data_IF_594165064977
#
_entry.id   IF_594165064977
#
_cell.length_a   1.000
_cell.length_b   1.000
_cell.length_c   1.000
_cell.angle_alpha   90.00
_cell.angle_beta   90.00
_cell.angle_gamma   90.00
#
_symmetry.space_group_name_H-M   'P 1'
#
loop_
_entity.id
_entity.type
_entity.pdbx_description
1 polymer ?
#
# COMPACT_ATOMS: atom_id res chain seq x y z
N UNK A 1 -7.74 -14.79 -23.83
CA UNK A 1 -9.03 -15.47 -23.47
C UNK A 1 -9.41 -17.01 -22.88
N UNK A 2 -10.28 -17.41 -22.17
CA UNK A 2 -10.31 -19.09 -22.10
C UNK A 2 -11.43 -18.99 -22.90
N UNK A 3 -11.31 -19.99 -23.51
CA UNK A 3 -12.03 -21.11 -24.26
C UNK A 3 -12.71 -22.11 -23.71
N UNK A 4 -14.10 -22.29 -23.09
CA UNK A 4 -14.21 -23.37 -21.96
C UNK A 4 -14.57 -24.95 -22.71
N UNK A 5 -13.97 -25.06 -23.97
CA UNK A 5 -13.76 -26.03 -24.54
C UNK A 5 -12.15 -26.33 -24.34
N UNK A 6 -11.34 -25.83 -23.98
CA UNK A 6 -9.82 -25.69 -23.81
C UNK A 6 -9.40 -25.56 -22.00
N UNK A 7 -9.26 -26.92 -21.66
CA UNK A 7 -8.90 -26.76 -20.48
C UNK A 7 -7.36 -26.38 -19.78
N UNK A 8 -6.71 -26.05 -21.63
CA UNK A 8 -5.13 -25.94 -21.29
C UNK A 8 -4.63 -24.68 -21.26
N UNK A 9 -6.17 -23.52 -21.51
CA UNK A 9 -5.69 -21.94 -21.35
C UNK A 9 -6.16 -21.27 -19.50
N UNK A 10 -4.92 -21.86 -19.23
CA UNK A 10 -5.17 -21.38 -17.21
C UNK A 10 -4.22 -19.99 -17.86
N UNK A 11 -4.39 -19.22 -17.05
CA UNK A 11 -2.93 -18.35 -16.78
C UNK A 11 -2.06 -18.81 -15.24
N UNK A 12 -1.26 -19.09 -15.60
CA UNK A 12 -0.20 -20.02 -13.78
C UNK A 12 -0.61 -18.55 -12.95
N UNK A 13 0.17 -19.14 -11.75
CA UNK A 13 0.66 -17.70 -10.91
C UNK A 13 1.42 -16.98 -11.40
N UNK A 14 2.77 -18.16 -11.68
CA UNK A 14 3.65 -17.37 -12.35
C UNK A 14 3.55 -16.47 -14.04
N UNK A 15 2.73 -16.67 -14.69
CA UNK A 15 2.29 -15.93 -15.91
C UNK A 15 1.81 -14.84 -15.52
N UNK A 16 0.87 -14.69 -14.47
CA UNK A 16 0.38 -13.78 -13.94
C UNK A 16 0.93 -12.64 -13.16
N UNK A 17 2.06 -12.82 -12.24
CA UNK A 17 2.79 -12.61 -11.98
C UNK A 17 3.33 -11.49 -12.99
N UNK A 18 4.48 -12.69 -14.22
CA UNK A 18 4.99 -11.79 -15.26
C UNK A 18 4.19 -10.38 -15.50
N UNK A 19 2.79 -11.37 -16.10
CA UNK A 19 2.14 -10.05 -16.89
C UNK A 19 1.86 -8.76 -16.42
N UNK A 20 1.51 -9.10 -14.90
CA UNK A 20 1.87 -7.60 -13.99
C UNK A 20 2.94 -6.91 -13.95
N UNK A 21 3.83 -7.74 -14.00
CA UNK A 21 5.10 -6.80 -13.87
C UNK A 21 5.65 -6.33 -14.96
N UNK A 22 5.09 -6.96 -16.73
CA UNK A 22 5.25 -6.35 -17.98
C UNK A 22 4.50 -5.14 -18.28
N UNK A 23 3.07 -5.42 -17.76
CA UNK A 23 1.95 -4.09 -17.69
C UNK A 23 1.82 -2.83 -16.70
N UNK A 24 2.52 -2.98 -15.30
CA UNK A 24 2.12 -2.51 -14.21
C UNK A 24 1.01 -2.17 -13.98
N UNK A 25 0.11 -3.26 -14.50
CA UNK A 25 -1.48 -3.44 -13.50
C UNK A 25 -1.42 -4.47 -12.88
N UNK A 26 -1.57 -4.01 -11.40
CA UNK A 26 -2.15 -4.74 -10.21
C UNK A 26 -3.40 -5.32 -10.07
N UNK A 27 -4.14 -5.12 -10.92
CA UNK A 27 -5.74 -5.70 -10.81
C UNK A 27 -5.76 -6.76 -9.99
N UNK A 28 -4.63 -7.74 -10.29
CA UNK A 28 -5.16 -9.16 -9.82
C UNK A 28 -4.93 -9.54 -8.75
N UNK A 29 -3.71 -8.88 -8.47
CA UNK A 29 -3.01 -8.78 -7.54
C UNK A 29 -3.74 -8.24 -5.79
N UNK A 30 -4.16 -7.04 -6.41
CA UNK A 30 -5.34 -6.69 -5.69
C UNK A 30 -6.57 -7.38 -5.50
N UNK A 31 -7.28 -8.17 -6.43
CA UNK A 31 -8.47 -9.02 -6.06
C UNK A 31 -8.07 -9.60 -5.02
N UNK A 32 -6.68 -10.56 -5.85
CA UNK A 32 -6.46 -11.38 -4.40
C UNK A 32 -6.35 -11.44 -3.10
N UNK A 33 -5.70 -10.19 -3.16
CA UNK A 33 -5.50 -10.05 -1.18
C UNK A 33 -6.77 -9.59 -0.71
N UNK A 34 -7.86 -8.63 -1.61
CA UNK A 34 -9.44 -8.53 -0.95
C UNK A 34 -9.64 -9.90 -0.53
N UNK A 35 -9.46 -10.66 -1.31
CA UNK A 35 -10.20 -12.14 -1.16
C UNK A 35 -10.03 -12.84 -0.07
N UNK A 36 -8.98 -12.36 0.67
CA UNK A 36 -8.39 -12.96 1.80
C UNK A 36 -8.30 -12.34 2.94
N UNK A 37 -8.61 -11.03 2.55
CA UNK A 37 -8.63 -9.83 3.61
C UNK A 37 -7.47 -9.20 3.83
N UNK A 38 -6.22 -8.82 2.97
CA UNK A 38 -5.03 -8.59 3.03
C UNK A 38 -5.60 -7.32 1.93
N UNK A 39 -4.37 -6.40 2.49
CA UNK A 39 -3.70 -5.27 1.20
C UNK A 39 -2.43 -5.29 0.59
N UNK A 40 -2.10 -5.08 -0.43
CA UNK A 40 -1.10 -4.83 -1.32
C UNK A 40 -0.20 -2.98 -1.12
N UNK A 41 0.93 -3.15 -0.44
CA UNK A 41 1.47 -1.58 -0.87
C UNK A 41 2.94 -1.97 -1.27
N UNK A 42 3.07 -0.88 -1.50
CA UNK A 42 4.38 -0.74 -2.71
C UNK A 42 5.55 -0.68 -1.58
N UNK A 43 6.33 -1.55 -2.33
CA UNK A 43 7.63 -1.30 -1.07
C UNK A 43 8.39 -0.71 -1.46
N UNK A 44 9.38 0.53 -0.58
CA UNK A 44 10.52 1.13 -0.96
C UNK A 44 11.40 0.17 -1.47
N UNK A 45 11.75 1.45 -2.54
CA UNK A 45 13.20 0.12 -3.56
C UNK A 45 14.55 0.99 -2.44
N UNK A 46 14.97 1.03 -2.34
CA UNK A 46 16.54 1.07 -1.67
C UNK A 46 16.41 1.76 -0.28
N UNK A 47 16.70 1.25 0.77
CA UNK A 47 16.96 1.96 1.62
C UNK A 47 17.93 2.91 2.16
N UNK A 48 17.95 3.99 2.35
CA UNK A 48 19.13 4.20 2.90
C UNK A 48 19.37 4.08 4.34
N UNK A 49 20.68 4.18 5.12
CA UNK A 49 20.61 4.54 6.46
C UNK A 49 21.43 5.56 6.83
N UNK A 50 20.91 7.09 7.21
CA UNK A 50 20.95 8.17 7.40
C UNK A 50 20.20 8.37 8.88
N UNK A 51 20.33 8.91 9.77
CA UNK A 51 19.77 9.58 11.00
C UNK A 51 18.64 10.49 10.17
N UNK A 52 19.09 11.52 9.88
CA UNK A 52 18.24 12.33 8.85
C UNK A 52 17.10 11.55 8.13
N UNK A 53 17.19 10.50 7.50
CA UNK A 53 16.02 10.36 6.56
C UNK A 53 15.11 9.83 7.63
N UNK A 54 15.52 9.05 8.76
CA UNK A 54 14.72 8.56 10.09
C UNK A 54 14.02 9.37 10.45
N UNK A 55 14.35 10.48 11.07
CA UNK A 55 13.99 11.43 11.79
C UNK A 55 12.86 12.33 10.71
N UNK A 56 13.05 12.71 9.13
CA UNK A 56 11.91 12.99 8.56
C UNK A 56 10.92 12.31 8.13
N UNK A 57 11.11 10.66 8.10
CA UNK A 57 9.74 9.87 8.04
C UNK A 57 9.25 9.47 9.30
N UNK A 58 9.81 9.58 10.50
CA UNK A 58 9.20 10.14 11.70
C UNK A 58 8.11 11.11 11.69
N UNK A 59 9.19 11.95 11.41
CA UNK A 59 8.19 13.55 11.05
C UNK A 59 7.13 13.41 10.39
N UNK A 60 7.14 12.69 8.79
CA UNK A 60 5.96 12.53 8.04
C UNK A 60 5.18 11.54 8.60
N UNK A 61 5.19 10.43 9.30
CA UNK A 61 4.49 9.88 10.21
C UNK A 61 3.33 10.61 10.65
N UNK A 62 4.12 11.49 11.68
CA UNK A 62 3.19 12.25 12.43
C UNK A 62 2.71 13.36 12.04
N UNK A 63 2.68 14.00 10.46
CA UNK A 63 2.10 14.91 9.50
C UNK A 63 0.65 13.87 9.18
N UNK A 64 1.34 12.88 8.72
CA UNK A 64 0.09 11.89 8.08
C UNK A 64 -1.24 11.30 9.17
N UNK A 65 -0.24 11.32 10.58
CA UNK A 65 -1.35 10.63 11.32
C UNK A 65 -2.00 11.60 11.67
N UNK A 66 -2.05 12.95 11.45
CA UNK A 66 -2.68 14.53 11.79
C UNK A 66 -3.51 14.52 10.68
N UNK A 67 -2.91 14.03 9.65
CA UNK A 67 -4.08 13.94 8.05
C UNK A 67 -5.63 13.44 8.53
N UNK A 68 -5.10 11.83 9.19
CA UNK A 68 -5.99 10.85 9.36
C UNK A 68 -7.14 11.53 10.17
N UNK A 69 -6.62 12.21 11.31
CA UNK A 69 -7.26 12.88 12.26
C UNK A 69 -7.84 13.98 11.69
N UNK A 70 -7.73 14.95 10.85
CA UNK A 70 -8.13 15.97 10.20
C UNK A 70 -9.49 15.33 9.66
N UNK A 71 -9.02 14.08 8.49
CA UNK A 71 -10.25 13.86 7.63
C UNK A 71 -11.19 13.71 8.76
N UNK A 72 -11.15 12.10 9.75
CA UNK A 72 -11.84 11.75 10.41
C UNK A 72 -12.95 12.43 11.11
N UNK A 73 -12.42 13.95 11.27
CA UNK A 73 -12.94 14.82 12.47
C UNK A 73 -13.96 16.03 11.64
N UNK A 74 -13.85 15.80 10.17
CA UNK A 74 -14.62 16.37 9.19
C UNK A 74 -15.61 15.50 9.01
N UNK A 75 -14.93 14.11 8.80
CA UNK A 75 -16.48 13.03 8.40
C UNK A 75 -17.12 13.23 9.67
N UNK A 76 -17.31 13.28 10.88
CA UNK A 76 -17.74 13.42 12.18
C UNK A 76 -18.73 14.18 12.48
N UNK A 77 -18.20 15.49 11.23
CA UNK A 77 -19.50 16.67 11.72
C UNK A 77 -20.65 16.47 11.60
N UNK A 78 -21.22 15.75 10.91
CA UNK A 78 -22.57 15.73 10.48
C UNK A 78 -22.99 14.06 11.06
N UNK A 79 -22.04 13.48 11.22
CA UNK A 79 -22.54 12.54 12.01
C UNK A 79 -23.08 11.00 10.53
N UNK A 80 -22.42 11.20 9.55
CA UNK A 80 -22.56 10.28 8.10
C UNK A 80 -21.41 10.63 7.57
N UNK A 81 -21.17 9.73 6.89
CA UNK A 81 -19.72 8.91 6.56
C UNK A 81 -20.46 9.21 4.91
N UNK A 82 -19.86 9.38 4.02
CA UNK A 82 -20.36 9.57 2.80
C UNK A 82 -19.06 8.70 2.07
N UNK A 83 -19.74 8.61 0.96
CA UNK A 83 -18.72 7.91 -0.21
C UNK A 83 -17.09 8.69 -0.52
N UNK A 84 -18.02 9.61 -0.67
CA UNK A 84 -16.61 10.18 -0.92
C UNK A 84 -15.59 10.89 0.24
N UNK A 85 -16.22 10.66 1.58
CA UNK A 85 -15.11 10.80 3.08
C UNK A 85 -14.57 9.79 2.90
N UNK A 86 -15.17 8.35 2.75
CA UNK A 86 -14.43 7.15 2.55
C UNK A 86 -13.34 6.85 1.81
N UNK A 87 -13.24 7.48 0.98
CA UNK A 87 -12.56 7.31 -0.49
C UNK A 87 -11.04 8.60 0.37
N UNK A 88 -11.21 9.54 1.04
CA UNK A 88 -10.52 10.71 1.37
C UNK A 88 -9.78 9.87 2.35
N UNK A 89 -10.52 9.11 3.32
CA UNK A 89 -9.71 8.25 4.84
C UNK A 89 -9.27 7.51 3.80
N UNK A 90 -9.11 6.31 2.80
CA UNK A 90 -8.76 5.57 2.30
C UNK A 90 -6.71 6.12 1.71
N UNK A 91 -7.33 7.37 0.96
CA UNK A 91 -6.70 8.29 0.59
C UNK A 91 -5.23 8.27 1.40
N UNK A 92 -5.54 9.02 2.88
CA UNK A 92 -4.46 9.06 3.96
C UNK A 92 -4.12 8.13 4.36
N UNK A 93 -4.42 7.06 4.85
CA UNK A 93 -4.45 5.76 5.18
C UNK A 93 -2.84 5.32 4.59
N UNK A 94 -3.63 5.15 3.26
CA UNK A 94 -2.29 4.85 2.34
C UNK A 94 -1.37 5.49 2.02
N UNK A 95 -1.86 6.69 2.15
CA UNK A 95 -0.21 7.05 2.30
C UNK A 95 0.73 6.87 3.65
N UNK A 96 -0.03 6.86 4.75
CA UNK A 96 0.11 6.38 5.67
C UNK A 96 1.34 4.77 6.05
N UNK A 97 0.28 3.70 4.89
CA UNK A 97 0.79 2.97 4.64
C UNK A 97 2.56 2.70 4.17
N UNK A 98 2.63 3.25 2.88
CA UNK A 98 3.46 3.68 2.23
C UNK A 98 4.66 4.51 3.53
N UNK A 99 4.52 4.83 3.89
CA UNK A 99 5.38 5.77 5.28
C UNK A 99 5.60 4.75 6.32
N UNK A 100 5.22 4.07 6.73
CA UNK A 100 5.33 2.83 7.88
C UNK A 100 6.20 1.75 6.93
N UNK A 101 6.17 1.53 5.58
CA UNK A 101 6.69 0.53 4.80
C UNK A 101 8.17 0.74 5.08
N UNK A 102 8.17 2.04 4.51
CA UNK A 102 9.69 2.61 4.01
C UNK A 102 10.60 2.76 5.76
N UNK A 103 10.15 3.38 6.31
CA UNK A 103 10.26 3.42 8.13
C UNK A 103 11.25 1.92 8.01
N UNK A 104 10.02 0.92 8.61
CA UNK A 104 10.41 -0.74 9.20
C UNK A 104 11.51 -0.75 7.50
N UNK A 105 12.03 -0.73 6.48
CA UNK A 105 12.63 -1.06 5.55
C UNK A 105 14.14 -0.50 5.85
N UNK A 106 14.07 1.07 6.19
CA UNK A 106 14.92 1.95 6.67
C UNK A 106 16.19 1.31 7.90
N UNK A 107 14.81 1.16 9.00
CA UNK A 107 15.27 0.89 10.47
C UNK A 107 15.92 -0.74 10.05
N UNK A 108 15.48 -1.95 9.32
CA UNK A 108 16.52 -2.77 8.76
C UNK A 108 17.65 -2.61 8.20
N UNK A 109 17.56 -1.29 7.38
CA UNK A 109 18.62 -1.44 6.77
C UNK A 109 19.83 -0.75 7.46
N UNK A 110 19.92 0.06 8.75
CA UNK A 110 20.42 0.10 9.23
C UNK A 110 21.31 -0.71 10.74
N UNK A 111 20.84 -1.82 10.69
CA UNK A 111 21.55 -2.77 11.44
C UNK A 111 22.68 -2.85 11.17
N UNK A 112 23.52 -2.71 12.34
CA UNK A 112 24.62 -3.56 12.12
C UNK A 112 25.13 -4.46 12.37
N UNK A 113 26.77 -4.73 11.29
CA UNK A 113 27.19 -6.45 11.74
C UNK A 113 26.00 -7.27 10.90
N UNK A 114 25.10 -6.79 9.23
CA UNK A 114 24.70 -7.57 8.77
C UNK A 114 25.94 -8.33 7.68
#
# INVERSE_FOLDING_TARGET
KVNPNTDTHHITLAEASKLMGITNDYRILHALNAEHGKVAIDLPKIPECRDTALTELVLNMGISGGDIQSVFKEMMLDGRITRGEAVDMSRVINKLHKILAELDAKVHACVEGK
#
